data_IF_461276608427
#
_entry.id   IF_461276608427
#
_cell.length_a   1.000
_cell.length_b   1.000
_cell.length_c   1.000
_cell.angle_alpha   90.00
_cell.angle_beta   90.00
_cell.angle_gamma   90.00
#
_symmetry.space_group_name_H-M   'P 1'
#
loop_
_entity.id
_entity.type
_entity.pdbx_description
1 polymer ?
#
# COMPACT_ATOMS: atom_id res chain seq x y z
N UNK A 1 -0.10 -1.48 0.57
CA UNK A 1 0.62 -0.50 -0.21
C UNK A 1 0.75 0.68 0.68
N UNK A 2 2.00 0.81 0.84
CA UNK A 2 2.51 2.04 1.88
C UNK A 2 3.53 2.86 1.28
N UNK A 3 2.54 4.11 1.54
CA UNK A 3 3.69 5.54 0.73
C UNK A 3 5.11 6.13 1.29
N UNK A 4 5.84 6.32 0.19
CA UNK A 4 7.21 6.39 0.73
C UNK A 4 7.66 7.47 1.96
N UNK A 5 6.54 8.57 2.08
CA UNK A 5 6.45 9.10 3.09
C UNK A 5 5.43 9.54 4.28
N UNK A 6 5.11 7.91 4.18
CA UNK A 6 3.85 7.66 5.24
C UNK A 6 4.75 8.24 6.59
N UNK A 7 4.03 8.86 7.35
CA UNK A 7 4.28 9.21 8.85
C UNK A 7 4.35 7.76 9.97
N UNK A 8 3.87 6.49 9.94
CA UNK A 8 4.27 5.36 10.58
C UNK A 8 5.13 4.83 9.89
N UNK A 9 6.09 4.58 9.05
CA UNK A 9 7.62 4.36 8.93
C UNK A 9 7.59 3.26 9.05
N UNK A 10 8.59 2.68 10.06
CA UNK A 10 8.69 1.73 11.02
C UNK A 10 7.19 0.70 11.18
N UNK A 11 6.23 0.64 10.98
CA UNK A 11 5.19 -0.14 11.32
C UNK A 11 4.99 -0.59 10.39
N UNK A 12 5.78 0.03 8.95
CA UNK A 12 5.32 -1.03 7.59
C UNK A 12 6.48 -2.13 8.13
N UNK A 13 7.64 -2.05 8.42
CA UNK A 13 8.57 -3.38 8.99
C UNK A 13 7.72 -4.31 9.56
N UNK A 14 7.25 -4.10 10.20
CA UNK A 14 5.50 -5.07 11.31
C UNK A 14 5.29 -5.44 10.62
N UNK A 15 4.30 -4.74 9.35
CA UNK A 15 3.43 -5.31 9.01
C UNK A 15 3.37 -6.50 8.00
N UNK A 16 4.79 -5.77 7.42
CA UNK A 16 5.28 -6.96 6.02
C UNK A 16 5.82 -8.44 7.01
N UNK A 17 6.58 -8.43 8.18
CA UNK A 17 6.57 -9.35 8.99
C UNK A 17 5.88 -10.40 9.09
N UNK A 18 4.76 -9.94 9.61
CA UNK A 18 3.38 -10.57 9.85
C UNK A 18 2.66 -11.28 8.92
N UNK A 19 2.72 -10.78 7.73
CA UNK A 19 2.05 -11.25 6.56
C UNK A 19 3.01 -11.29 5.48
N UNK A 20 4.36 -12.42 5.29
CA UNK A 20 5.37 -12.86 4.78
C UNK A 20 4.61 -13.15 3.25
N UNK A 21 3.38 -13.86 3.14
CA UNK A 21 3.04 -13.68 1.80
C UNK A 21 2.25 -12.82 1.14
N UNK A 22 2.11 -11.67 1.52
CA UNK A 22 1.46 -10.61 1.45
C UNK A 22 2.51 -9.87 -0.03
N UNK A 23 1.56 -9.39 -1.28
CA UNK A 23 2.20 -8.94 -1.97
C UNK A 23 2.24 -7.50 -1.85
N UNK A 24 4.12 -7.14 -1.54
CA UNK A 24 4.30 -5.08 -0.48
C UNK A 24 4.28 -4.09 -1.85
N UNK A 25 3.92 -3.22 -2.23
CA UNK A 25 4.14 -2.08 -3.03
C UNK A 25 4.42 -0.77 -2.06
N UNK A 26 5.84 -0.15 -2.60
CA UNK A 26 6.32 1.07 -1.87
C UNK A 26 6.17 2.33 -3.05
N UNK A 27 5.39 3.62 -2.90
CA UNK A 27 4.91 4.20 -3.40
C UNK A 27 5.28 5.25 -3.33
N UNK A 28 6.61 6.25 -4.56
CA UNK A 28 7.07 7.27 -4.29
C UNK A 28 6.04 8.21 -4.25
N UNK A 29 6.79 9.73 -3.67
CA UNK A 29 5.71 10.89 -3.22
C UNK A 29 4.45 10.66 -3.07
N UNK A 30 4.05 9.56 -1.84
CA UNK A 30 2.95 9.65 -1.56
C UNK A 30 2.88 9.31 0.43
N UNK A 31 2.43 10.07 1.33
CA UNK A 31 2.38 9.86 2.44
C UNK A 31 1.45 9.05 2.73
N UNK A 32 0.89 9.09 4.15
CA UNK A 32 0.19 8.45 4.93
C UNK A 32 -1.53 7.99 4.19
N UNK A 33 -2.33 8.87 3.41
CA UNK A 33 -3.15 8.47 2.50
C UNK A 33 -3.01 8.47 1.45
N UNK A 34 -2.81 6.97 0.91
CA UNK A 34 -2.42 6.65 -0.67
C UNK A 34 -3.70 6.74 -1.66
N UNK A 35 -5.31 7.21 -0.76
CA UNK A 35 -6.72 7.31 -1.50
C UNK A 35 -6.50 8.60 -2.09
N UNK A 36 -5.65 9.94 -1.13
CA UNK A 36 -5.00 11.24 -1.25
C UNK A 36 -4.55 11.30 -2.10
N UNK A 37 -2.93 11.24 -2.30
CA UNK A 37 -1.60 11.38 -2.73
C UNK A 37 -2.02 10.81 -3.91
N UNK A 38 -2.55 9.83 -4.43
CA UNK A 38 -2.23 8.37 -5.98
C UNK A 38 -3.61 8.18 -5.92
N UNK A 39 -5.23 8.53 -5.96
CA UNK A 39 -6.02 8.03 -6.05
C UNK A 39 -6.04 6.66 -6.93
N UNK A 40 -5.27 7.45 -8.09
CA UNK A 40 -5.87 6.34 -9.56
C UNK A 40 -5.03 5.34 -9.30
N UNK A 41 -3.69 5.63 -8.72
CA UNK A 41 -3.17 4.06 -7.96
C UNK A 41 -3.79 3.23 -7.52
N UNK A 42 -4.18 4.11 -6.30
CA UNK A 42 -5.16 3.65 -5.50
C UNK A 42 -5.99 2.37 -6.05
N UNK A 43 -7.06 3.18 -6.47
CA UNK A 43 -8.17 2.50 -7.70
C UNK A 43 -7.65 1.03 -7.91
N UNK A 44 -6.86 1.79 -9.06
CA UNK A 44 -5.90 0.71 -9.89
C UNK A 44 -5.50 -0.62 -8.44
N UNK A 45 -4.97 -0.58 -7.87
CA UNK A 45 -4.77 -1.51 -6.73
C UNK A 45 -6.00 -2.34 -6.29
N UNK A 46 -6.92 -1.33 -5.82
CA UNK A 46 -8.37 -2.00 -5.29
C UNK A 46 -8.81 -3.24 -6.20
N UNK A 47 -8.99 -2.66 -7.63
CA UNK A 47 -9.25 -3.34 -8.36
C UNK A 47 -8.51 -4.72 -9.43
N UNK A 48 -7.23 -4.53 -8.59
CA UNK A 48 -6.34 -5.67 -9.18
C UNK A 48 -6.72 -6.38 -7.97
N UNK A 49 -6.80 -6.22 -6.87
CA UNK A 49 -6.74 -6.83 -5.16
C UNK A 49 -8.24 -7.89 -5.49
N UNK A 50 -9.21 -6.99 -5.88
CA UNK A 50 -10.35 -7.48 -5.59
C UNK A 50 -10.91 -8.67 -6.99
N UNK A 51 -10.54 -8.49 -8.22
CA UNK A 51 -10.55 -9.09 -9.30
C UNK A 51 -9.85 -10.57 -9.17
N UNK A 52 -8.81 -10.87 -8.27
CA UNK A 52 -8.43 -11.67 -7.81
C UNK A 52 -8.84 -12.63 -6.84
N UNK A 53 -10.04 -12.01 -5.95
CA UNK A 53 -11.23 -12.84 -5.49
C UNK A 53 -11.68 -13.88 -6.15
N UNK A 54 -11.89 -14.70 -5.29
CA UNK A 54 -13.13 -16.19 -6.24
C UNK A 54 -14.83 -15.18 -6.40
#
# INVERSE_FOLDING_TARGET
>A
MFGQDDTYGEHTQVVTARYPSARVEFWKDCGHLAWFDAPDRFKRQLNKFYATLP
#
